data_IF_204041579121
#
_entry.id   IF_204041579121
#
_cell.length_a   1.000
_cell.length_b   1.000
_cell.length_c   1.000
_cell.angle_alpha   90.00
_cell.angle_beta   90.00
_cell.angle_gamma   90.00
#
_symmetry.space_group_name_H-M   'P 1'
#
loop_
_entity.id
_entity.type
_entity.pdbx_description
1 polymer ?
#
# COMPACT_ATOMS: atom_id res chain seq x y z
N UNK A 1 1.95 29.26 1.01
CA UNK A 1 2.26 28.28 1.86
C UNK A 1 1.07 27.33 1.82
N UNK A 2 1.18 26.72 0.60
CA UNK A 2 -0.31 25.85 0.44
C UNK A 2 -0.60 24.35 1.40
N UNK A 3 -1.68 25.15 2.22
CA UNK A 3 -1.99 23.82 2.84
C UNK A 3 -2.33 22.11 2.08
N UNK A 4 -1.53 21.52 2.29
CA UNK A 4 -1.65 19.95 1.76
C UNK A 4 -3.18 19.82 2.14
N UNK A 5 -4.25 19.55 1.15
CA UNK A 5 -5.08 19.60 1.43
C UNK A 5 -4.91 17.84 1.76
N UNK A 6 -5.54 17.36 2.70
CA UNK A 6 -5.79 16.43 3.92
C UNK A 6 -7.20 15.42 2.95
N UNK A 7 -6.35 14.51 2.42
CA UNK A 7 -7.85 13.43 1.39
C UNK A 7 -8.70 13.31 2.98
N UNK A 8 -9.81 13.52 2.07
CA UNK A 8 -11.22 12.91 3.36
C UNK A 8 -11.71 11.81 2.88
N UNK A 9 -11.60 11.24 2.19
CA UNK A 9 -11.81 10.18 2.24
C UNK A 9 -11.15 9.52 0.49
N UNK A 10 -10.65 8.45 -0.03
CA UNK A 10 -10.54 8.14 -0.70
C UNK A 10 -10.86 6.52 -1.24
N UNK A 11 -11.28 5.74 -2.34
CA UNK A 11 -11.31 4.73 -3.21
C UNK A 11 -10.28 4.46 -3.60
N UNK A 12 -8.87 3.58 -4.04
CA UNK A 12 -8.42 3.23 -4.83
C UNK A 12 -7.25 1.80 -5.09
N UNK A 13 -7.36 1.28 -6.71
CA UNK A 13 -6.79 0.45 -6.61
C UNK A 13 -5.58 0.44 -7.27
N UNK A 14 -4.65 -0.61 -7.33
CA UNK A 14 -3.23 0.07 -7.46
C UNK A 14 -2.21 -1.59 -7.89
N UNK A 15 -1.57 -1.49 -8.56
CA UNK A 15 -0.96 -2.74 -8.21
C UNK A 15 0.47 -2.86 -7.63
N UNK A 16 0.40 -3.45 -6.56
CA UNK A 16 1.50 -3.65 -5.52
C UNK A 16 2.82 -4.58 -6.41
N UNK A 17 4.21 -4.09 -5.70
CA UNK A 17 5.18 -5.54 -5.98
C UNK A 17 5.87 -5.60 -4.89
N UNK A 18 5.75 -6.32 -3.99
CA UNK A 18 6.53 -6.53 -2.77
C UNK A 18 7.07 -7.82 -2.33
N UNK A 19 8.00 -8.33 -1.90
CA UNK A 19 8.76 -9.36 -1.78
C UNK A 19 9.74 -9.08 -0.20
N UNK A 20 11.05 -8.38 -0.52
CA UNK A 20 11.77 -8.26 0.34
C UNK A 20 11.29 -8.03 1.79
N UNK A 21 10.35 -7.16 1.54
CA UNK A 21 9.49 -6.76 3.15
C UNK A 21 8.84 -7.44 3.92
N UNK A 22 8.52 -8.58 3.29
CA UNK A 22 7.84 -10.10 3.37
C UNK A 22 8.53 -11.04 3.50
N UNK A 23 10.05 -11.07 3.28
CA UNK A 23 10.84 -11.76 3.45
C UNK A 23 10.44 -13.07 2.32
N UNK A 24 9.74 -12.63 1.22
CA UNK A 24 9.32 -13.82 0.18
C UNK A 24 10.67 -14.57 -0.61
N UNK A 25 10.96 -15.33 -1.22
CA UNK A 25 11.89 -15.88 -2.30
C UNK A 25 11.88 -15.03 -3.26
N UNK A 26 10.54 -14.31 -3.97
CA UNK A 26 11.10 -13.73 -4.87
C UNK A 26 9.55 -12.56 -4.95
N UNK A 27 9.88 -11.90 -5.65
CA UNK A 27 8.76 -10.53 -5.40
C UNK A 27 7.49 -10.85 -6.24
N UNK A 28 6.69 -10.56 -5.45
CA UNK A 28 5.01 -10.69 -6.24
C UNK A 28 4.45 -9.67 -6.47
N UNK A 29 3.43 -9.76 -7.82
CA UNK A 29 2.26 -8.44 -7.84
C UNK A 29 1.40 -8.95 -7.95
N UNK A 30 0.46 -8.01 -6.97
CA UNK A 30 -0.34 -8.23 -6.69
C UNK A 30 -1.65 -6.96 -6.48
N UNK A 31 -2.73 -6.99 -7.23
CA UNK A 31 -3.66 -5.93 -6.96
C UNK A 31 -4.72 -5.99 -6.09
N UNK A 32 -4.44 -4.66 -5.30
CA UNK A 32 -4.97 -4.35 -4.32
C UNK A 32 -6.15 -3.00 -4.10
N UNK A 33 -7.03 -3.30 -3.04
CA UNK A 33 -8.08 -2.17 -2.92
C UNK A 33 -7.80 -1.46 -1.98
N UNK A 34 -7.46 -0.46 -1.77
CA UNK A 34 -7.25 0.38 -0.63
C UNK A 34 -8.91 1.43 -0.81
N UNK A 35 -9.53 1.66 0.54
CA UNK A 35 -10.64 1.84 1.37
C UNK A 35 -9.87 2.64 2.02
N UNK A 36 -10.41 4.07 2.05
CA UNK A 36 -9.87 5.33 3.02
C UNK A 36 -10.86 6.06 3.55
N UNK A 37 -11.54 6.36 4.56
CA UNK A 37 -12.49 7.50 4.78
C UNK A 37 -12.02 8.23 6.87
N UNK A 38 -11.78 9.37 6.46
CA UNK A 38 -11.18 10.09 7.58
C UNK A 38 -12.47 9.98 8.77
N UNK A 39 -13.38 10.75 8.12
CA UNK A 39 -14.58 10.58 8.58
C UNK A 39 -14.95 9.38 9.74
N UNK A 40 -14.98 8.26 8.90
CA UNK A 40 -15.23 6.84 9.32
C UNK A 40 -13.98 6.61 10.37
N UNK A 41 -13.02 6.86 10.33
CA UNK A 41 -11.68 6.32 10.65
C UNK A 41 -11.56 5.08 10.13
N UNK A 42 -11.66 5.10 9.04
CA UNK A 42 -11.99 3.39 8.10
C UNK A 42 -10.42 3.53 7.26
N UNK A 43 -9.78 2.89 7.16
CA UNK A 43 -8.30 2.17 6.50
C UNK A 43 -8.37 0.39 5.97
N UNK A 44 -9.13 0.19 5.42
CA UNK A 44 -9.08 -1.20 4.67
C UNK A 44 -8.73 -1.44 3.50
N UNK A 45 -7.53 -2.17 3.65
CA UNK A 45 -6.95 -3.05 2.77
C UNK A 45 -7.20 -4.35 2.11
N UNK A 46 -7.35 -4.74 0.67
CA UNK A 46 -7.80 -6.26 0.37
C UNK A 46 -6.98 -6.28 -1.11
N UNK A 47 -6.82 -7.48 -0.86
CA UNK A 47 -6.23 -8.42 -1.80
C UNK A 47 -7.17 -8.76 -2.91
N UNK A 48 -7.25 -8.19 -3.91
CA UNK A 48 -8.02 -8.85 -5.09
C UNK A 48 -7.72 -10.11 -5.98
N UNK A 49 -6.55 -10.36 -6.15
CA UNK A 49 -5.94 -11.68 -6.58
C UNK A 49 -6.11 -13.02 -5.33
N UNK A 50 -7.22 -13.68 -6.26
CA UNK A 50 -7.61 -15.13 -5.53
C UNK A 50 -6.72 -16.31 -5.18
N UNK A 51 -5.14 -15.62 -6.50
CA UNK A 51 -4.09 -17.10 -6.43
C UNK A 51 -3.46 -17.18 -5.08
N UNK A 52 -3.27 -16.02 -4.44
CA UNK A 52 -2.30 -16.26 -3.55
C UNK A 52 -2.66 -16.98 -1.99
N UNK A 53 -1.92 -17.11 -1.50
CA UNK A 53 -1.73 -17.91 -0.17
C UNK A 53 -2.92 -17.07 0.94
N UNK A 54 -3.50 -17.91 1.79
CA UNK A 54 -3.84 -16.57 2.71
C UNK A 54 -3.24 -16.19 3.75
N UNK A 55 -1.76 -16.95 4.12
CA UNK A 55 -0.62 -16.42 4.90
C UNK A 55 -0.26 -14.79 4.27
N UNK A 56 0.37 -15.00 2.65
CA UNK A 56 0.79 -14.40 1.92
C UNK A 56 0.00 -13.01 2.17
N UNK A 57 -1.40 -13.24 1.96
CA UNK A 57 -2.35 -11.85 1.68
C UNK A 57 -2.39 -11.43 3.16
N UNK A 58 -2.35 -12.17 4.16
CA UNK A 58 -1.93 -11.27 5.59
C UNK A 58 -1.14 -10.61 6.00
N UNK A 59 0.12 -11.70 5.68
CA UNK A 59 1.23 -10.10 5.70
C UNK A 59 1.44 -9.36 4.54
N UNK A 60 1.18 -9.27 3.46
CA UNK A 60 0.85 -7.82 2.65
C UNK A 60 0.05 -6.78 3.70
N UNK A 61 -1.42 -7.57 4.13
CA UNK A 61 -2.33 -6.25 4.26
C UNK A 61 -1.35 -5.41 5.65
N UNK A 62 -0.86 -6.45 6.60
CA UNK A 62 -0.37 -6.19 7.75
C UNK A 62 1.22 -5.29 7.75
N UNK A 63 1.84 -5.46 6.44
CA UNK A 63 2.75 -4.67 6.08
C UNK A 63 2.23 -3.28 5.76
N UNK A 64 0.78 -3.47 4.88
CA UNK A 64 0.49 -1.62 4.44
C UNK A 64 -0.42 -0.95 5.56
N UNK A 65 -0.58 -2.02 6.47
CA UNK A 65 -1.51 -1.09 7.42
C UNK A 65 -0.36 -0.31 8.22
N UNK A 66 1.08 -1.06 8.59
CA UNK A 66 1.93 -0.91 9.35
C UNK A 66 3.23 0.07 8.96
N UNK A 67 2.92 0.22 7.57
CA UNK A 67 3.92 1.07 6.75
C UNK A 67 3.61 1.85 5.88
N UNK A 68 2.16 2.18 5.92
CA UNK A 68 1.81 3.29 4.41
C UNK A 68 0.40 3.98 5.36
N UNK A 69 0.54 5.64 4.71
CA UNK A 69 -0.50 6.25 4.94
C UNK A 69 -0.97 6.72 3.60
N UNK A 70 -2.87 6.75 4.02
CA UNK A 70 -3.16 6.95 3.12
C UNK A 70 -3.03 8.27 2.08
N UNK A 71 -2.42 9.03 2.83
CA UNK A 71 -1.74 10.78 1.53
C UNK A 71 -0.55 9.94 0.95
N UNK A 72 0.29 9.53 1.38
CA UNK A 72 1.23 8.51 1.04
C UNK A 72 1.50 7.96 -0.57
N UNK A 73 0.32 7.25 0.03
CA UNK A 73 -0.38 6.16 -1.13
C UNK A 73 -0.70 6.88 -2.40
N UNK A 74 -1.74 7.88 -2.44
CA UNK A 74 -2.29 8.58 -3.19
C UNK A 74 -1.27 9.49 -3.47
N UNK A 75 0.09 10.21 -3.10
CA UNK A 75 0.27 10.57 -3.75
C UNK A 75 1.79 10.25 -4.62
N UNK A 76 2.27 8.62 -4.27
CA UNK A 76 3.02 8.07 -4.76
C UNK A 76 2.65 7.30 -5.70
N UNK A 77 0.93 6.89 -6.12
CA UNK A 77 0.32 5.95 -7.16
C UNK A 77 0.67 7.22 -8.60
N UNK A 78 1.78 6.96 -8.66
CA UNK A 78 1.96 7.40 -10.27
C UNK A 78 1.67 6.14 -10.82
N UNK A 79 0.97 6.20 -11.64
CA UNK A 79 -0.05 5.18 -12.75
C UNK A 79 -0.78 4.01 -12.11
N UNK A 80 -0.91 4.26 -10.96
CA UNK A 80 -1.45 3.05 -9.84
C UNK A 80 -0.89 1.82 -9.75
N UNK A 81 0.28 2.34 -9.29
CA UNK A 81 1.62 1.32 -9.24
C UNK A 81 2.24 1.72 -7.94
N UNK A 82 2.56 0.73 -7.13
CA UNK A 82 3.40 0.75 -5.99
C UNK A 82 4.59 -0.40 -5.71
N UNK A 83 5.86 -0.07 -5.14
CA UNK A 83 6.62 -1.19 -5.18
C UNK A 83 6.85 -1.07 -3.50
N UNK A 84 6.77 -2.02 -2.84
CA UNK A 84 6.89 -1.91 -1.40
C UNK A 84 7.62 -1.63 -1.09
N UNK A 85 9.27 -2.88 -1.49
CA UNK A 85 10.33 -2.61 -1.57
C UNK A 85 11.07 -1.70 -1.49
N UNK A 86 10.91 -0.74 -2.14
CA UNK A 86 11.24 0.94 -2.89
C UNK A 86 10.61 1.52 -1.80
N UNK A 87 9.13 2.04 -1.26
CA UNK A 87 8.71 2.64 -0.26
C UNK A 87 9.42 2.46 0.71
N UNK A 88 9.68 1.08 1.59
CA UNK A 88 10.74 1.52 2.47
C UNK A 88 11.53 2.09 2.55
N UNK A 89 12.43 1.75 1.65
CA UNK A 89 13.65 2.58 1.67
C UNK A 89 13.96 4.18 1.22
N UNK A 90 12.86 4.60 0.67
CA UNK A 90 12.45 6.11 0.41
C UNK A 90 12.25 7.20 1.91
N UNK A 91 11.25 5.76 2.81
CA UNK A 91 11.07 5.91 4.05
C UNK A 91 12.23 6.43 5.37
N UNK A 92 12.87 5.41 5.19
CA UNK A 92 14.11 5.39 6.19
C UNK A 92 15.38 6.09 5.68
N UNK A 93 15.32 6.94 4.19
CA UNK A 93 16.78 7.31 4.09
C UNK A 93 18.07 6.38 3.79
N UNK A 94 17.78 5.22 2.96
CA UNK A 94 19.15 4.39 2.89
C UNK A 94 18.98 4.25 1.38
N UNK A 95 19.39 5.20 1.10
CA UNK A 95 20.60 5.39 -0.53
C UNK A 95 21.59 4.63 -0.47
#
# INVERSE_FOLDING_TARGET
MGTRRQVESAMCIFELTIGEVIRLPESIRAKVMMLYSRRENRREFRILEQSLPRDVKQEIISWLEMNTEPDDILWELKSNRMNADRFQSERFGFT
#
